data_IF_030625616760
#
_entry.id   IF_030625616760
#
_cell.length_a   1.000
_cell.length_b   1.000
_cell.length_c   1.000
_cell.angle_alpha   90.00
_cell.angle_beta   90.00
_cell.angle_gamma   90.00
#
_symmetry.space_group_name_H-M   'P 1'
#
loop_
_entity.id
_entity.type
_entity.pdbx_description
1 polymer ?
#
# COMPACT_ATOMS: atom_id res chain seq x y z
N UNK A 1 27.89 -16.20 -10.95
CA UNK A 1 26.88 -16.43 -9.97
C UNK A 1 26.81 -15.07 -9.21
N UNK A 2 25.85 -14.82 -9.85
CA UNK A 2 25.56 -13.35 -8.13
C UNK A 2 25.22 -13.74 -7.50
N UNK A 3 25.25 -13.16 -6.57
CA UNK A 3 25.10 -13.29 -5.20
C UNK A 3 24.26 -12.54 -5.06
N UNK A 4 22.78 -13.34 -4.58
CA UNK A 4 21.74 -12.51 -4.56
C UNK A 4 21.80 -12.12 -2.75
N UNK A 5 22.42 -11.11 -2.68
CA UNK A 5 22.14 -9.94 -1.35
C UNK A 5 20.85 -10.46 -0.38
N UNK A 6 20.53 -11.20 0.07
CA UNK A 6 19.60 -11.22 0.61
C UNK A 6 19.10 -10.05 1.71
N UNK A 7 18.08 -9.92 1.39
CA UNK A 7 17.90 -7.94 1.97
C UNK A 7 17.44 -8.20 3.36
N UNK A 8 19.07 -7.79 4.09
CA UNK A 8 18.88 -7.95 5.64
C UNK A 8 17.68 -7.37 6.05
N UNK A 9 17.29 -8.55 7.21
CA UNK A 9 15.64 -8.46 7.85
C UNK A 9 16.70 -8.00 9.39
N UNK A 10 16.29 -6.41 9.40
CA UNK A 10 16.33 -5.75 11.16
C UNK A 10 16.91 -4.54 11.19
N UNK A 11 15.61 -3.97 11.29
CA UNK A 11 16.19 -2.34 11.34
C UNK A 11 17.28 -1.65 10.68
N UNK A 12 16.93 -0.44 9.92
CA UNK A 12 16.92 1.01 9.47
C UNK A 12 17.58 1.65 10.74
N UNK A 13 19.38 1.53 10.85
CA UNK A 13 20.25 1.95 11.88
C UNK A 13 19.80 3.78 11.75
N UNK A 14 20.23 3.88 10.81
CA UNK A 14 19.89 5.53 9.97
C UNK A 14 19.04 5.95 8.90
N UNK A 15 18.92 6.81 9.26
CA UNK A 15 17.52 7.29 7.95
C UNK A 15 18.29 8.13 6.69
N UNK A 16 18.21 7.93 5.50
CA UNK A 16 19.14 8.54 4.49
C UNK A 16 18.69 9.61 4.11
N UNK A 17 19.02 10.69 4.18
CA UNK A 17 19.07 12.34 3.78
C UNK A 17 17.70 12.16 2.69
N UNK A 18 16.65 12.90 2.75
CA UNK A 18 15.68 13.42 1.87
C UNK A 18 16.34 13.69 0.48
N UNK A 19 17.03 14.67 0.25
CA UNK A 19 17.21 15.70 -0.85
C UNK A 19 18.20 15.20 -1.67
N UNK A 20 18.90 14.11 -0.86
CA UNK A 20 19.99 13.22 -1.87
C UNK A 20 19.67 11.57 -2.44
N UNK A 21 18.74 11.37 -1.58
CA UNK A 21 18.19 9.88 -2.40
C UNK A 21 16.69 10.07 -1.68
N UNK A 22 15.79 10.09 -2.31
CA UNK A 22 14.62 10.37 -1.70
C UNK A 22 13.90 8.63 -1.90
N UNK A 23 13.99 8.17 -2.94
CA UNK A 23 13.37 6.52 -2.62
C UNK A 23 14.02 6.03 -1.46
N UNK A 24 15.14 6.09 -0.92
CA UNK A 24 15.88 5.13 -0.55
C UNK A 24 15.47 6.10 0.95
N UNK A 25 15.12 7.43 1.26
CA UNK A 25 14.84 8.04 3.08
C UNK A 25 13.23 7.68 2.89
N UNK A 26 12.61 7.24 1.65
CA UNK A 26 11.01 6.83 1.84
C UNK A 26 11.23 5.32 2.51
N UNK A 27 11.78 4.55 2.07
CA UNK A 27 12.22 3.19 2.42
C UNK A 27 11.93 2.88 3.85
N UNK A 28 13.20 3.87 4.50
CA UNK A 28 13.92 3.56 5.63
C UNK A 28 12.97 4.50 6.73
N UNK A 29 12.04 5.53 5.97
CA UNK A 29 11.31 6.45 7.17
C UNK A 29 9.88 5.02 7.31
N UNK A 30 9.57 4.67 5.89
CA UNK A 30 8.28 3.23 6.31
C UNK A 30 9.33 2.53 7.14
N UNK A 31 10.37 1.37 6.88
CA UNK A 31 10.52 0.65 7.45
C UNK A 31 10.77 0.84 9.39
N UNK A 32 11.93 2.44 9.46
CA UNK A 32 11.57 2.63 11.10
C UNK A 32 10.70 2.91 11.66
N UNK A 33 9.81 3.47 11.10
CA UNK A 33 8.20 4.01 11.73
C UNK A 33 7.60 2.52 11.81
N UNK A 34 7.89 1.54 11.33
CA UNK A 34 6.84 0.35 11.40
C UNK A 34 5.59 0.24 11.04
N UNK A 35 5.70 1.04 9.49
CA UNK A 35 4.20 0.96 8.78
C UNK A 35 4.15 0.19 8.05
N UNK A 36 5.07 -0.81 7.19
CA UNK A 36 4.72 -1.77 6.50
C UNK A 36 6.09 -2.40 6.17
N UNK A 37 5.84 -4.12 6.22
CA UNK A 37 6.90 -4.78 5.56
C UNK A 37 6.57 -5.56 4.12
N UNK A 38 7.46 -5.89 3.42
CA UNK A 38 7.36 -6.27 2.43
C UNK A 38 6.85 -8.06 2.56
N UNK A 39 5.88 -8.37 1.79
CA UNK A 39 5.26 -9.57 1.54
C UNK A 39 6.45 -10.42 1.34
N UNK A 40 6.18 -12.25 1.35
CA UNK A 40 6.81 -12.37 0.42
C UNK A 40 6.30 -13.02 -1.20
N UNK A 41 5.27 -12.31 -2.00
CA UNK A 41 5.16 -12.05 -3.23
C UNK A 41 4.96 -10.49 -3.44
N UNK A 42 5.94 -10.38 -4.58
CA UNK A 42 6.51 -9.12 -5.36
C UNK A 42 5.03 -8.58 -5.23
N UNK A 43 5.48 -7.43 -5.51
CA UNK A 43 4.33 -6.56 -5.34
C UNK A 43 2.89 -6.06 -4.66
N UNK A 44 3.65 -7.11 -3.37
CA UNK A 44 2.62 -6.74 -1.97
C UNK A 44 3.21 -6.16 -0.68
N UNK A 45 2.48 -5.76 0.02
CA UNK A 45 3.59 -5.55 1.14
C UNK A 45 2.25 -5.86 2.38
N UNK A 46 2.72 -5.89 3.34
CA UNK A 46 2.07 -5.88 4.93
C UNK A 46 1.86 -4.61 5.47
N UNK A 47 0.86 -4.45 5.89
CA UNK A 47 0.24 -2.98 6.20
C UNK A 47 0.47 -3.07 7.81
N UNK A 48 0.99 -2.74 8.56
CA UNK A 48 1.13 -2.99 9.74
C UNK A 48 0.56 -1.67 10.85
N UNK A 49 -0.24 -2.13 12.12
CA UNK A 49 -1.13 -0.99 12.82
C UNK A 49 -1.10 -0.05 12.69
N UNK A 50 0.32 0.57 13.22
CA UNK A 50 0.98 2.22 12.57
C UNK A 50 0.09 2.55 11.67
N UNK A 51 0.82 1.91 10.40
CA UNK A 51 0.42 2.26 9.20
C UNK A 51 -1.19 2.20 8.85
N UNK A 52 -1.79 1.19 9.11
CA UNK A 52 -3.48 1.08 9.13
C UNK A 52 -4.12 1.99 9.90
N UNK A 53 -3.84 2.27 10.81
CA UNK A 53 -4.42 3.67 12.02
C UNK A 53 -4.42 4.72 10.90
N UNK A 54 -2.64 4.69 9.90
CA UNK A 54 -3.04 6.00 9.50
C UNK A 54 -4.16 6.14 7.90
N UNK A 55 -3.97 4.52 7.68
CA UNK A 55 -5.22 4.26 6.53
C UNK A 55 -6.35 4.70 6.70
N UNK A 56 -7.18 4.02 8.00
CA UNK A 56 -8.30 4.71 8.62
C UNK A 56 -8.84 5.83 8.97
N UNK A 57 -7.65 6.46 9.36
CA UNK A 57 -7.51 8.05 9.33
C UNK A 57 -7.54 8.92 8.15
N UNK A 58 -7.56 8.46 6.45
CA UNK A 58 -8.01 8.68 5.72
C UNK A 58 -9.35 8.33 5.35
N UNK A 59 -9.42 7.41 5.57
CA UNK A 59 -10.67 6.50 5.17
C UNK A 59 -12.01 7.06 5.33
N UNK A 60 -12.18 6.93 6.86
CA UNK A 60 -13.33 6.98 7.44
C UNK A 60 -13.68 8.88 7.85
N UNK A 61 -13.09 9.84 7.36
CA UNK A 61 -13.34 10.74 7.61
C UNK A 61 -13.89 11.40 5.99
N UNK A 62 -13.39 10.44 5.02
CA UNK A 62 -13.33 10.75 3.74
C UNK A 62 -14.84 10.27 3.08
N UNK A 63 -15.40 8.51 4.06
CA UNK A 63 -16.07 8.07 3.71
C UNK A 63 -17.41 9.09 4.31
N UNK A 64 -17.10 9.25 5.40
CA UNK A 64 -18.42 10.42 5.97
C UNK A 64 -18.63 11.74 5.03
N UNK A 65 -17.99 12.11 4.71
CA UNK A 65 -18.11 12.96 3.93
C UNK A 65 -18.91 12.96 2.38
N UNK A 66 -18.65 11.39 2.22
CA UNK A 66 -18.96 11.33 0.82
C UNK A 66 -20.90 10.44 1.17
N UNK A 67 -20.96 10.29 2.53
CA UNK A 67 -22.14 10.11 3.06
C UNK A 67 -23.33 10.65 3.26
N UNK A 68 -22.48 11.96 3.78
CA UNK A 68 -23.00 13.68 3.84
C UNK A 68 -23.84 14.13 2.87
N UNK A 69 -23.43 13.70 1.38
CA UNK A 69 -23.98 14.25 0.18
C UNK A 69 -25.31 12.91 -0.54
N UNK A 70 -25.41 12.34 0.42
CA UNK A 70 -26.36 11.18 0.28
C UNK A 70 -26.25 9.93 -0.61
N UNK A 71 -24.80 9.33 -0.41
CA UNK A 71 -23.99 8.16 -1.31
C UNK A 71 -24.42 7.32 -0.06
N UNK A 72 -24.44 5.97 -0.36
CA UNK A 72 -24.52 4.59 0.26
C UNK A 72 -23.52 3.63 -0.17
N UNK A 73 -22.75 2.98 0.59
CA UNK A 73 -21.63 2.28 0.20
C UNK A 73 -21.89 1.00 0.00
N UNK A 74 -21.51 0.14 -1.13
CA UNK A 74 -21.99 -1.02 -1.59
C UNK A 74 -20.35 -1.99 -1.62
N UNK A 75 -20.91 -3.23 -1.14
CA UNK A 75 -20.05 -3.81 -1.28
C UNK A 75 -19.84 -5.30 -2.22
N UNK A 76 -19.22 -5.35 -3.33
CA UNK A 76 -19.16 -6.07 -4.42
C UNK A 76 -17.79 -7.62 -4.26
N UNK A 77 -18.36 -8.82 -4.83
CA UNK A 77 -17.28 -9.80 -4.68
C UNK A 77 -15.77 -9.19 -5.81
N UNK A 78 -14.74 -9.59 -4.88
CA UNK A 78 -13.51 -8.79 -5.31
C UNK A 78 -13.18 -10.25 -6.66
N UNK A 79 -13.79 -11.19 -6.82
CA UNK A 79 -13.47 -12.05 -7.82
C UNK A 79 -14.51 -11.97 -9.06
N UNK A 80 -14.44 -11.64 -10.08
CA UNK A 80 -15.04 -10.93 -11.17
C UNK A 80 -15.29 -12.10 -12.13
N UNK A 81 -16.31 -12.95 -12.63
CA UNK A 81 -15.93 -13.36 -13.89
C UNK A 81 -15.38 -12.59 -15.33
N UNK A 82 -14.45 -13.68 -15.93
CA UNK A 82 -13.71 -13.16 -17.12
C UNK A 82 -14.88 -12.70 -18.48
N UNK A 83 -16.17 -13.15 -18.64
CA UNK A 83 -16.97 -12.83 -19.22
C UNK A 83 -17.45 -10.96 -19.17
N UNK A 84 -16.99 -11.47 -17.80
CA UNK A 84 -17.34 -9.42 -17.63
C UNK A 84 -16.63 -8.66 -17.63
N UNK A 85 -15.27 -9.03 -17.70
CA UNK A 85 -14.11 -8.12 -18.11
C UNK A 85 -13.62 -7.86 -19.11
N UNK A 86 -14.46 -9.43 -19.78
CA UNK A 86 -13.70 -8.98 -21.77
C UNK A 86 -15.09 -7.85 -22.27
N UNK A 87 -16.32 -7.36 -21.70
CA UNK A 87 -17.06 -6.57 -21.86
C UNK A 87 -16.34 -5.37 -22.48
N UNK A 88 -15.56 -4.90 -22.01
CA UNK A 88 -15.03 -3.48 -21.93
C UNK A 88 -13.94 -3.57 -22.83
N UNK A 89 -13.56 -4.73 -23.65
CA UNK A 89 -12.83 -4.73 -24.42
C UNK A 89 -12.88 -4.02 -25.84
N UNK A 90 -14.06 -3.20 -26.23
CA UNK A 90 -14.39 -2.18 -27.04
C UNK A 90 -14.25 -0.63 -26.63
N UNK A 91 -13.86 -0.20 -25.35
CA UNK A 91 -13.56 0.89 -25.27
C UNK A 91 -11.93 0.63 -24.61
N UNK A 92 -10.82 0.27 -24.70
CA UNK A 92 -9.66 0.26 -24.32
C UNK A 92 -8.61 0.37 -25.49
#
# INVERSE_FOLDING_TARGET
>A
MAEEEKPETGFVKEIRKQSQDFPGWYNDVVRKAQLADNSPVAGTMIIRPYGYALWENIRDPLDGLIKETGHENWYFPALIPLSFLQKEKDHV
#
